data_IF_061208595745
#
_entry.id   IF_061208595745
#
_cell.length_a   1.000
_cell.length_b   1.000
_cell.length_c   1.000
_cell.angle_alpha   90.00
_cell.angle_beta   90.00
_cell.angle_gamma   90.00
#
_symmetry.space_group_name_H-M   'P 1'
#
loop_
_entity.id
_entity.type
_entity.pdbx_description
1 polymer ?
#
# COMPACT_ATOMS: atom_id res chain seq x y z
N UNK A 1 21.36 21.91 -10.99
CA UNK A 1 20.26 21.60 -10.59
C UNK A 1 19.94 20.31 -10.82
N UNK A 2 19.56 19.56 -10.03
CA UNK A 2 20.55 18.17 -9.24
C UNK A 2 21.45 17.35 -9.79
N UNK A 3 20.76 17.58 -11.56
CA UNK A 3 22.01 16.48 -12.19
C UNK A 3 22.38 17.05 -13.67
N UNK A 4 22.65 18.86 -13.43
CA UNK A 4 23.20 19.40 -14.34
C UNK A 4 23.11 18.80 -16.14
N UNK A 5 21.98 18.48 -16.48
CA UNK A 5 22.07 18.14 -17.72
C UNK A 5 22.02 18.71 -18.69
N UNK A 6 22.77 18.82 -19.71
CA UNK A 6 22.95 19.81 -20.97
C UNK A 6 21.70 19.63 -21.71
N UNK A 7 21.48 20.51 -22.22
CA UNK A 7 20.05 21.08 -23.00
C UNK A 7 19.57 19.82 -23.77
N UNK A 8 20.60 18.98 -24.62
CA UNK A 8 20.41 18.62 -25.25
C UNK A 8 19.73 17.02 -24.88
N UNK A 9 20.42 16.38 -23.74
CA UNK A 9 19.68 15.46 -23.28
C UNK A 9 18.43 15.87 -22.31
N UNK A 10 18.39 17.32 -21.85
CA UNK A 10 17.00 17.10 -21.10
C UNK A 10 16.03 17.33 -21.59
N UNK A 11 16.27 17.90 -23.35
CA UNK A 11 14.98 17.61 -24.59
C UNK A 11 14.77 16.35 -25.04
N UNK A 12 15.96 15.62 -24.77
CA UNK A 12 15.35 13.96 -25.46
C UNK A 12 14.99 13.60 -24.18
N UNK A 13 14.87 13.57 -23.09
CA UNK A 13 14.56 12.75 -22.18
C UNK A 13 13.14 13.80 -21.53
N UNK A 14 12.59 14.96 -21.85
CA UNK A 14 11.81 15.65 -21.98
C UNK A 14 10.36 14.99 -23.10
N UNK A 15 11.19 14.69 -24.61
CA UNK A 15 10.36 14.18 -25.51
C UNK A 15 10.08 12.83 -25.08
N UNK A 16 10.78 12.07 -24.32
CA UNK A 16 10.44 10.43 -23.96
C UNK A 16 9.41 10.06 -23.31
N UNK A 17 9.84 11.45 -22.23
CA UNK A 17 8.42 11.28 -21.13
C UNK A 17 7.31 11.75 -20.97
N UNK A 18 7.30 12.65 -21.80
CA UNK A 18 5.92 13.41 -21.63
C UNK A 18 5.45 13.05 -22.80
N UNK A 19 4.07 13.72 -22.97
CA UNK A 19 2.89 13.14 -23.86
C UNK A 19 3.23 14.44 -25.28
N UNK A 20 2.85 13.39 -26.25
CA UNK A 20 3.32 14.23 -27.69
C UNK A 20 2.32 15.24 -28.05
N UNK A 21 1.30 15.88 -27.43
CA UNK A 21 0.31 16.47 -27.30
C UNK A 21 0.67 18.58 -26.92
N UNK A 22 2.23 18.18 -26.99
CA UNK A 22 2.58 19.87 -26.34
C UNK A 22 2.85 20.21 -24.90
N UNK A 23 1.67 19.89 -24.19
CA UNK A 23 1.53 19.41 -23.29
C UNK A 23 2.17 19.63 -22.00
N UNK A 24 3.57 19.24 -22.46
CA UNK A 24 4.83 18.79 -21.65
C UNK A 24 3.96 18.04 -20.29
N UNK A 25 3.18 17.35 -20.18
CA UNK A 25 2.82 16.43 -19.10
C UNK A 25 3.19 14.69 -19.23
N UNK A 26 3.44 14.25 -17.81
CA UNK A 26 4.05 12.88 -17.69
C UNK A 26 2.75 12.12 -17.78
N UNK A 27 2.81 11.19 -18.95
CA UNK A 27 1.54 10.34 -18.89
C UNK A 27 1.12 9.54 -17.66
N UNK A 28 0.29 9.73 -17.28
CA UNK A 28 -0.69 8.63 -16.06
C UNK A 28 -0.03 6.95 -16.63
N UNK A 29 0.66 6.55 -16.33
CA UNK A 29 0.82 4.86 -15.82
C UNK A 29 2.32 4.65 -17.13
N UNK A 30 2.80 6.08 -17.19
CA UNK A 30 4.38 6.25 -18.21
C UNK A 30 5.28 5.16 -16.99
N UNK A 31 6.33 4.33 -17.57
CA UNK A 31 7.51 3.79 -17.58
C UNK A 31 8.12 4.69 -16.47
N UNK A 32 8.75 5.97 -16.99
CA UNK A 32 9.40 6.88 -17.16
C UNK A 32 8.96 7.86 -15.66
N UNK A 33 7.68 8.31 -15.80
CA UNK A 33 7.55 9.13 -15.21
C UNK A 33 7.43 8.59 -13.55
N UNK A 34 7.59 7.06 -13.09
CA UNK A 34 7.87 7.48 -11.75
C UNK A 34 9.39 7.82 -11.37
N UNK A 35 10.44 7.48 -12.31
CA UNK A 35 11.79 8.31 -11.94
C UNK A 35 11.79 9.50 -12.31
N UNK A 36 11.07 9.99 -13.22
CA UNK A 36 11.19 11.74 -13.24
C UNK A 36 10.61 12.61 -11.96
N UNK A 37 9.64 11.96 -11.51
CA UNK A 37 9.19 12.61 -10.34
C UNK A 37 9.83 12.63 -9.28
N UNK A 38 10.29 11.33 -8.92
CA UNK A 38 11.23 11.38 -7.80
C UNK A 38 12.72 11.81 -8.25
N UNK A 39 12.90 12.21 -9.20
CA UNK A 39 14.42 13.26 -9.93
C UNK A 39 13.87 14.65 -9.45
N UNK A 40 12.55 15.16 -9.72
CA UNK A 40 11.93 16.45 -9.24
C UNK A 40 11.93 16.51 -7.78
N UNK A 41 11.91 15.43 -7.23
CA UNK A 41 11.30 15.91 -6.40
C UNK A 41 12.90 15.58 -4.76
N UNK A 42 13.83 15.57 -5.33
CA UNK A 42 15.30 15.08 -4.89
C UNK A 42 15.64 16.59 -4.51
N UNK A 43 15.14 17.81 -4.59
CA UNK A 43 15.64 18.90 -3.71
C UNK A 43 14.89 19.37 -3.15
N UNK A 44 13.30 18.97 -3.43
CA UNK A 44 12.47 18.87 -1.85
C UNK A 44 12.38 18.07 -1.03
N UNK A 45 12.85 17.19 -1.24
CA UNK A 45 13.21 16.15 -0.02
C UNK A 45 14.07 16.56 1.07
N UNK A 46 15.07 17.13 0.42
CA UNK A 46 16.56 17.54 1.05
C UNK A 46 15.95 18.48 1.59
N UNK A 47 14.95 19.45 1.76
CA UNK A 47 14.49 20.37 2.09
C UNK A 47 13.51 19.80 3.37
N UNK A 48 12.69 19.42 3.07
CA UNK A 48 12.07 18.97 3.93
C UNK A 48 12.31 17.99 5.02
N UNK A 49 13.63 16.93 4.82
CA UNK A 49 14.49 16.50 5.42
C UNK A 49 14.86 17.59 6.80
N UNK A 50 15.17 18.42 6.33
CA UNK A 50 15.67 19.97 7.22
C UNK A 50 14.79 20.31 8.26
N UNK A 51 13.44 20.83 7.52
CA UNK A 51 12.31 20.96 8.21
C UNK A 51 12.14 19.93 9.12
N UNK A 52 12.01 18.22 8.74
CA UNK A 52 12.22 17.55 10.00
C UNK A 52 12.85 17.61 11.14
N UNK A 53 13.95 17.96 11.38
CA UNK A 53 15.13 17.93 11.87
C UNK A 53 15.07 19.36 12.77
N UNK A 54 14.72 20.40 12.07
CA UNK A 54 14.36 21.40 12.74
C UNK A 54 13.25 21.37 14.07
N UNK A 55 12.36 20.50 13.79
CA UNK A 55 11.02 20.85 14.34
C UNK A 55 10.96 18.92 14.96
N UNK A 56 12.51 18.53 15.11
CA UNK A 56 12.24 17.14 15.69
C UNK A 56 11.30 15.94 15.47
N UNK A 57 11.20 16.12 14.41
CA UNK A 57 10.00 14.67 13.48
C UNK A 57 11.02 14.30 12.30
N UNK A 58 10.35 12.90 12.19
CA UNK A 58 10.92 12.12 10.98
C UNK A 58 10.25 12.14 10.23
N UNK A 59 10.86 12.41 8.88
CA UNK A 59 10.19 12.34 7.17
C UNK A 59 10.45 11.40 6.66
N UNK A 60 8.78 10.57 5.76
CA UNK A 60 8.95 9.85 5.32
C UNK A 60 8.15 10.22 3.55
N UNK A 61 8.34 10.04 2.39
CA UNK A 61 7.37 10.32 1.58
C UNK A 61 7.55 8.38 0.79
N UNK A 62 6.16 8.63 0.05
CA UNK A 62 5.83 8.04 -1.00
C UNK A 62 4.57 8.57 -1.94
N UNK A 63 5.57 8.42 -3.22
CA UNK A 63 5.45 9.42 -4.17
C UNK A 63 4.68 10.67 -3.76
N UNK A 64 3.60 11.09 -3.92
CA UNK A 64 3.04 12.72 -3.28
C UNK A 64 2.85 12.55 -1.94
N UNK A 65 2.46 11.11 -1.18
CA UNK A 65 1.91 11.12 0.46
C UNK A 65 3.56 11.36 1.11
N UNK A 66 3.04 12.58 1.92
CA UNK A 66 4.22 13.11 2.91
C UNK A 66 3.56 13.02 4.52
N UNK A 67 4.91 12.29 4.66
CA UNK A 67 4.24 12.14 6.63
C UNK A 67 4.95 12.53 7.19
N UNK A 68 4.94 13.32 8.56
CA UNK A 68 5.76 13.55 9.37
C UNK A 68 5.29 13.12 10.63
N UNK A 69 6.27 12.83 11.68
CA UNK A 69 6.17 11.84 13.29
C UNK A 69 7.02 11.93 14.38
N UNK A 70 6.13 12.10 15.38
CA UNK A 70 7.14 12.54 16.11
C UNK A 70 7.00 11.46 17.36
N UNK A 71 7.83 11.24 18.36
CA UNK A 71 7.44 11.27 19.72
C UNK A 71 7.13 12.08 21.11
N UNK A 72 7.63 13.16 20.67
CA UNK A 72 7.96 14.12 21.40
C UNK A 72 6.73 14.59 21.57
N UNK A 73 5.98 14.18 22.71
CA UNK A 73 4.84 15.33 23.09
C UNK A 73 5.03 16.39 23.75
N UNK A 74 5.99 17.13 24.02
CA UNK A 74 6.25 18.62 24.38
C UNK A 74 6.61 19.16 22.38
N UNK A 75 6.17 18.83 21.63
CA UNK A 75 6.10 19.64 20.23
C UNK A 75 4.77 19.78 20.55
N UNK A 76 4.89 21.09 20.31
CA UNK A 76 3.86 22.30 20.80
C UNK A 76 3.70 23.71 19.68
N UNK A 77 4.22 23.20 18.49
CA UNK A 77 4.44 24.01 17.15
C UNK A 77 4.04 23.52 15.85
N UNK A 78 3.31 22.30 16.01
CA UNK A 78 2.62 21.70 14.69
C UNK A 78 2.19 22.60 13.54
N UNK A 79 1.61 24.06 13.97
CA UNK A 79 1.53 24.57 13.29
C UNK A 79 2.29 25.41 12.24
N UNK A 80 3.76 25.77 13.23
CA UNK A 80 4.75 26.53 12.20
C UNK A 80 5.79 25.06 11.61
N UNK A 81 5.35 23.60 11.59
CA UNK A 81 5.98 22.07 11.18
C UNK A 81 4.53 22.15 9.80
N UNK A 82 3.84 22.81 9.88
CA UNK A 82 2.53 22.47 8.57
C UNK A 82 2.83 24.00 7.77
N UNK A 83 3.42 25.41 8.13
CA UNK A 83 3.62 26.37 7.91
C UNK A 83 5.32 26.38 7.11
N UNK A 84 6.07 25.75 7.38
CA UNK A 84 6.91 25.93 6.94
C UNK A 84 7.14 24.71 5.59
N UNK A 85 6.51 23.59 5.85
CA UNK A 85 6.65 22.21 5.21
C UNK A 85 5.61 22.78 3.91
N UNK A 86 4.83 23.81 4.24
CA UNK A 86 3.85 24.36 3.05
C UNK A 86 4.86 25.05 2.00
N UNK A 87 5.37 25.97 2.52
CA UNK A 87 6.12 26.95 1.98
C UNK A 87 7.12 26.57 1.55
N UNK A 88 7.99 25.22 1.68
CA UNK A 88 9.15 24.56 1.03
C UNK A 88 8.48 23.63 -0.27
N UNK A 89 6.74 23.26 -0.24
CA UNK A 89 6.28 22.45 -1.26
C UNK A 89 5.82 23.05 -2.17
N UNK A 90 5.32 24.46 -2.15
CA UNK A 90 5.17 25.85 -2.72
C UNK A 90 6.18 26.00 -3.25
N UNK A 91 7.40 26.15 -2.92
CA UNK A 91 8.79 27.09 -3.30
C UNK A 91 9.52 26.24 -4.99
N UNK A 92 8.99 24.65 -4.19
CA UNK A 92 9.26 23.55 -5.43
C UNK A 92 8.45 23.15 -6.21
N UNK A 93 7.43 24.45 -5.98
CA UNK A 93 6.29 24.33 -7.32
C UNK A 93 5.34 23.30 -7.59
N UNK A 94 5.19 22.75 -6.16
CA UNK A 94 4.06 22.10 -6.24
C UNK A 94 2.37 22.67 -5.30
N UNK A 95 1.42 22.40 -5.19
CA UNK A 95 0.75 22.89 -4.49
C UNK A 95 0.15 21.73 -3.54
N UNK A 96 0.05 22.04 -2.03
CA UNK A 96 -0.33 21.67 -1.07
C UNK A 96 -1.98 21.41 -1.06
N UNK A 97 -2.45 19.54 -1.08
CA UNK A 97 -3.51 19.81 -1.12
C UNK A 97 -4.12 19.85 0.56
N UNK A 98 -5.23 21.11 1.51
CA UNK A 98 -5.07 21.49 2.68
C UNK A 98 -6.45 20.25 3.06
N UNK A 99 -7.22 19.87 1.76
CA UNK A 99 -8.19 18.72 2.44
C UNK A 99 -7.80 17.06 2.58
N UNK A 100 -6.64 17.27 2.36
CA UNK A 100 -5.83 16.01 2.98
C UNK A 100 -4.78 16.06 3.72
N UNK A 101 -4.23 17.50 4.06
CA UNK A 101 -3.42 17.40 5.25
C UNK A 101 -4.48 17.19 7.02
N UNK A 102 -3.68 16.12 7.55
CA UNK A 102 -4.40 15.64 8.72
C UNK A 102 -3.05 15.56 10.09
N UNK A 103 -3.62 16.04 11.11
CA UNK A 103 -2.75 15.86 11.87
C UNK A 103 -3.63 14.92 13.15
N UNK A 104 -2.35 13.57 13.09
CA UNK A 104 -3.05 12.51 14.07
C UNK A 104 -2.75 12.11 15.42
N UNK A 105 -3.21 12.41 16.71
CA UNK A 105 -2.98 12.02 17.94
C UNK A 105 -2.88 10.51 18.24
N UNK A 106 -1.99 10.21 19.26
CA UNK A 106 -2.24 8.56 19.55
C UNK A 106 -4.22 8.09 19.69
N UNK A 107 -4.32 8.96 20.17
CA UNK A 107 -6.13 8.69 20.19
C UNK A 107 -6.71 8.30 18.78
N UNK A 108 -6.25 8.72 17.88
CA UNK A 108 -7.11 9.03 16.48
C UNK A 108 -6.02 7.48 15.80
N UNK A 109 -6.89 7.07 14.99
CA UNK A 109 -6.43 5.77 13.91
C UNK A 109 -5.52 6.02 12.87
N UNK A 110 -3.87 6.27 13.15
CA UNK A 110 -2.98 7.46 12.70
C UNK A 110 -2.99 5.73 11.31
N UNK A 111 -3.12 6.56 9.94
CA UNK A 111 -3.28 5.36 8.95
C UNK A 111 -2.26 6.39 7.75
N UNK A 112 -1.24 5.20 7.47
CA UNK A 112 -0.19 5.95 6.42
C UNK A 112 -0.41 5.20 5.39
N UNK A 113 -0.12 5.49 4.43
CA UNK A 113 -0.30 5.06 3.19
C UNK A 113 -1.48 3.75 2.81
N UNK A 114 -2.52 3.77 3.88
CA UNK A 114 -3.35 2.54 3.60
C UNK A 114 -3.00 1.53 5.10
N UNK A 115 -1.73 2.00 5.63
CA UNK A 115 -1.44 1.11 6.57
C UNK A 115 -2.04 1.62 8.09
N UNK A 116 -2.28 1.01 8.98
CA UNK A 116 -2.53 1.76 10.54
C UNK A 116 -0.58 1.05 10.82
N UNK A 117 -0.63 2.12 11.97
CA UNK A 117 0.17 2.23 12.52
C UNK A 117 0.82 2.61 14.28
N UNK A 118 -0.56 2.90 14.87
CA UNK A 118 -0.65 3.29 16.38
C UNK A 118 0.21 2.32 16.97
N UNK A 119 -0.27 1.01 16.81
CA UNK A 119 0.71 0.02 17.69
C UNK A 119 0.86 -1.53 17.14
N UNK A 120 1.81 -1.24 16.08
CA UNK A 120 2.68 -2.04 15.30
C UNK A 120 1.80 -1.88 14.07
N UNK A 121 2.57 -2.51 13.07
CA UNK A 121 1.84 -2.65 11.32
C UNK A 121 0.45 -3.55 11.59
N UNK A 122 -0.52 -2.45 11.12
CA UNK A 122 -2.08 -3.48 10.53
C UNK A 122 -2.79 -3.12 9.27
N UNK A 123 -3.59 -3.69 9.29
CA UNK A 123 -4.29 -3.46 7.99
C UNK A 123 -5.69 -3.26 9.03
N UNK A 124 -6.71 -1.93 8.11
CA UNK A 124 -8.17 -1.83 8.70
C UNK A 124 -8.68 -2.97 9.03
N UNK A 125 -9.83 -2.40 9.99
CA UNK A 125 -10.42 -4.35 10.37
C UNK A 125 -11.62 -4.38 9.35
N UNK A 126 -11.71 -3.20 8.24
CA UNK A 126 -12.88 -3.56 7.31
C UNK A 126 -12.31 -4.76 6.51
N UNK A 127 -10.99 -4.45 5.89
CA UNK A 127 -10.30 -5.68 5.46
C UNK A 127 -10.12 -7.03 6.03
N UNK A 128 -10.02 -7.19 7.15
CA UNK A 128 -10.11 -8.33 7.66
C UNK A 128 -11.37 -9.19 7.78
N UNK A 129 -11.97 -8.11 8.40
CA UNK A 129 -13.93 -8.67 7.67
C UNK A 129 -14.12 -8.90 6.60
N UNK A 130 -13.91 -7.77 5.72
CA UNK A 130 -13.92 -8.85 4.13
C UNK A 130 -13.09 -10.04 3.65
N UNK A 131 -11.83 -9.80 3.97
CA UNK A 131 -11.28 -11.44 3.88
C UNK A 131 -11.89 -12.90 4.29
N UNK A 132 -12.49 -12.34 6.22
CA UNK A 132 -13.15 -13.62 6.99
C UNK A 132 -14.78 -13.80 5.77
N UNK A 133 -14.84 -12.83 5.57
CA UNK A 133 -16.88 -12.96 4.84
C UNK A 133 -16.57 -13.67 3.92
N UNK A 134 -15.30 -12.94 2.82
CA UNK A 134 -14.68 -14.11 1.20
C UNK A 134 -15.00 -15.19 1.56
N UNK A 135 -13.95 -15.59 2.21
CA UNK A 135 -13.47 -17.15 2.54
C UNK A 135 -14.50 -18.13 3.20
N UNK A 136 -15.57 -17.48 4.40
CA UNK A 136 -16.44 -17.68 5.13
C UNK A 136 -17.63 -18.01 3.92
N UNK A 137 -17.91 -17.48 2.92
CA UNK A 137 -18.76 -17.49 1.88
C UNK A 137 -18.20 -18.42 0.89
N UNK A 138 -17.18 -18.60 0.00
CA UNK A 138 -16.19 -19.49 -0.87
C UNK A 138 -16.65 -20.67 -0.12
N UNK A 139 -16.19 -21.13 1.12
CA UNK A 139 -16.80 -22.26 1.72
C UNK A 139 -17.94 -23.07 1.73
N UNK A 140 -19.03 -21.97 1.96
CA UNK A 140 -20.37 -21.94 2.10
C UNK A 140 -20.77 -22.42 0.76
N UNK A 141 -20.75 -21.55 0.18
CA UNK A 141 -21.68 -21.39 -1.15
C UNK A 141 -21.17 -21.13 -2.59
N UNK A 142 -19.66 -21.95 -2.41
CA UNK A 142 -18.28 -22.38 -3.18
C UNK A 142 -18.08 -20.64 -3.96
N UNK A 143 -16.52 -21.06 -4.79
CA UNK A 143 -16.14 -19.87 -5.10
C UNK A 143 -16.54 -19.05 -6.31
N UNK A 144 -17.56 -20.14 -7.41
CA UNK A 144 -18.54 -19.09 -8.14
C UNK A 144 -19.28 -18.26 -7.64
N UNK A 145 -19.91 -18.40 -6.44
CA UNK A 145 -20.94 -17.43 -5.62
C UNK A 145 -20.53 -16.21 -5.55
N UNK A 146 -18.95 -15.95 -5.38
CA UNK A 146 -18.70 -14.84 -4.67
C UNK A 146 -18.04 -13.95 -6.01
N UNK A 147 -18.10 -14.53 -6.92
CA UNK A 147 -17.91 -13.80 -8.98
C UNK A 147 -18.75 -13.77 -9.10
N UNK A 148 -20.28 -14.45 -8.95
CA UNK A 148 -21.05 -13.40 -9.57
C UNK A 148 -21.80 -12.51 -8.80
N UNK A 149 -21.59 -12.80 -7.46
CA UNK A 149 -22.12 -11.18 -7.00
C UNK A 149 -20.70 -10.49 -6.63
N UNK A 150 -21.18 -9.10 -7.50
CA UNK A 150 -20.70 -7.87 -7.61
C UNK A 150 -20.22 -7.21 -6.26
N UNK A 151 -19.57 -8.12 -5.64
CA UNK A 151 -19.71 -7.68 -4.10
C UNK A 151 -18.36 -7.05 -3.61
N UNK A 152 -17.55 -7.26 -4.21
CA UNK A 152 -16.25 -7.09 -5.18
C UNK A 152 -16.12 -5.21 -4.81
N UNK A 153 -16.92 -4.86 -3.93
CA UNK A 153 -16.68 -3.20 -3.33
C UNK A 153 -15.44 -2.59 -2.27
N UNK A 154 -14.30 -3.09 -2.53
CA UNK A 154 -13.43 -2.98 -1.54
C UNK A 154 -13.03 -1.21 -2.30
N UNK A 155 -13.35 -0.02 -2.09
CA UNK A 155 -13.04 1.10 -2.20
C UNK A 155 -11.59 1.61 -2.22
N UNK A 156 -10.72 0.75 -1.99
CA UNK A 156 -9.24 0.57 -1.91
C UNK A 156 -8.61 -0.35 -2.61
N UNK A 157 -8.81 -0.96 -3.20
CA UNK A 157 -8.03 -1.99 -3.80
C UNK A 157 -8.90 -2.09 -5.24
N UNK A 158 -7.96 -1.75 -6.21
CA UNK A 158 -8.49 -2.18 -7.69
C UNK A 158 -9.55 -3.15 -7.76
N UNK A 159 -10.23 -2.21 -8.16
CA UNK A 159 -11.89 -3.35 -8.94
C UNK A 159 -10.73 -4.26 -9.70
N UNK A 160 -11.13 -5.51 -9.68
CA UNK A 160 -11.45 -5.98 -10.70
C UNK A 160 -11.60 -5.69 -12.14
N UNK A 161 -10.80 -5.15 -12.95
CA UNK A 161 -11.24 -4.05 -13.53
C UNK A 161 -11.57 -4.88 -15.10
N UNK A 162 -12.96 -4.93 -15.10
CA UNK A 162 -13.65 -5.37 -16.17
C UNK A 162 -13.16 -5.47 -17.91
N UNK A 163 -12.32 -4.22 -17.91
CA UNK A 163 -11.56 -4.43 -18.78
C UNK A 163 -10.15 -4.77 -18.65
N UNK A 164 -9.47 -5.67 -17.99
CA UNK A 164 -7.97 -5.51 -17.71
C UNK A 164 -7.86 -7.33 -18.61
N UNK A 165 -8.80 -7.84 -18.91
CA UNK A 165 -8.76 -9.17 -19.61
C UNK A 165 -9.83 -9.21 -20.33
N UNK A 166 -10.06 -10.29 -21.54
CA UNK A 166 -10.66 -11.00 -22.31
C UNK A 166 -11.79 -12.26 -21.36
N UNK A 167 -11.23 -12.37 -20.26
CA UNK A 167 -11.65 -13.69 -19.28
C UNK A 167 -12.42 -13.07 -18.13
N UNK A 168 -12.72 -12.40 -18.25
CA UNK A 168 -13.64 -11.64 -16.92
C UNK A 168 -14.96 -11.99 -16.88
N UNK A 169 -15.29 -12.20 -15.58
CA UNK A 169 -14.77 -12.63 -14.67
C UNK A 169 -14.35 -14.03 -14.32
N UNK A 170 -13.07 -14.68 -14.49
CA UNK A 170 -12.58 -16.35 -14.03
C UNK A 170 -12.64 -17.01 -12.81
N UNK A 171 -12.52 -18.09 -12.57
CA UNK A 171 -12.20 -18.43 -11.08
C UNK A 171 -10.90 -17.94 -10.77
N UNK A 172 -9.99 -17.99 -11.63
CA UNK A 172 -8.28 -17.68 -11.30
C UNK A 172 -7.87 -16.52 -11.41
N UNK A 173 -9.01 -15.37 -12.20
CA UNK A 173 -8.29 -14.52 -11.21
C UNK A 173 -9.00 -14.11 -9.96
N UNK A 174 -9.76 -14.51 -9.75
CA UNK A 174 -10.41 -14.45 -8.56
C UNK A 174 -9.74 -14.88 -7.33
N UNK A 175 -9.21 -16.16 -7.45
CA UNK A 175 -8.20 -16.77 -6.96
C UNK A 175 -7.19 -16.04 -6.27
N UNK A 176 -6.64 -15.36 -7.76
CA UNK A 176 -5.07 -14.49 -7.58
C UNK A 176 -5.71 -13.63 -6.55
N UNK A 177 -6.59 -12.64 -6.84
CA UNK A 177 -6.90 -11.57 -6.00
C UNK A 177 -6.97 -11.89 -4.66
N UNK A 178 -7.52 -12.64 -4.59
CA UNK A 178 -7.72 -13.43 -3.13
C UNK A 178 -6.76 -13.69 -2.45
N UNK A 179 -5.75 -14.42 -2.56
CA UNK A 179 -4.58 -14.70 -2.30
C UNK A 179 -3.69 -13.26 -2.38
N UNK A 180 -3.54 -12.64 -3.32
CA UNK A 180 -2.60 -11.29 -3.28
C UNK A 180 -3.28 -10.55 -2.22
N UNK A 181 -4.75 -10.15 -2.47
CA UNK A 181 -5.14 -9.91 -0.39
C UNK A 181 -4.51 -10.42 0.39
N UNK A 182 -4.33 -12.17 1.33
CA UNK A 182 -4.02 -12.41 1.76
C UNK A 182 -2.43 -12.49 2.43
N UNK A 183 -1.91 -12.77 1.09
CA UNK A 183 -0.72 -12.07 1.40
C UNK A 183 0.10 -10.78 1.88
N UNK A 184 -0.99 -9.43 1.14
CA UNK A 184 -0.89 -8.28 1.75
C UNK A 184 -0.62 -8.38 3.53
N UNK A 185 -2.08 -8.65 3.71
CA UNK A 185 -2.27 -8.68 5.04
C UNK A 185 -1.26 -9.49 5.80
N UNK A 186 -0.70 -10.55 5.31
CA UNK A 186 0.41 -11.24 5.87
C UNK A 186 1.65 -10.60 5.72
N UNK A 187 1.99 -10.08 4.89
CA UNK A 187 3.47 -8.95 4.50
C UNK A 187 3.31 -7.57 5.77
N UNK A 188 1.85 -6.98 5.64
CA UNK A 188 2.02 -5.98 6.48
C UNK A 188 2.19 -6.78 8.14
N UNK A 189 1.42 -7.61 8.29
CA UNK A 189 1.65 -8.25 9.94
C UNK A 189 3.18 -8.72 10.26
N UNK A 190 3.87 -9.69 9.20
CA UNK A 190 5.14 -9.92 9.69
C UNK A 190 6.00 -9.15 9.48
N UNK A 191 5.85 -7.58 8.70
CA UNK A 191 7.06 -6.83 8.42
C UNK A 191 7.12 -6.33 9.94
N UNK A 192 6.10 -6.21 11.01
CA UNK A 192 6.23 -6.14 12.61
C UNK A 192 7.80 -6.55 13.07
N UNK A 193 7.84 -8.09 13.06
CA UNK A 193 9.31 -8.82 13.38
C UNK A 193 10.56 -7.62 12.78
N UNK A 194 10.65 -6.64 12.04
CA UNK A 194 11.65 -5.54 11.88
C UNK A 194 12.41 -4.90 12.49
N UNK A 195 11.22 -4.77 13.53
CA UNK A 195 11.45 -3.42 14.64
C UNK A 195 11.02 -4.34 16.16
N UNK A 196 11.73 -4.28 16.83
CA UNK A 196 12.26 -4.65 18.02
C UNK A 196 10.66 -4.33 18.99
N UNK A 197 10.44 -3.03 19.11
CA UNK A 197 9.39 -2.34 19.85
C UNK A 197 7.83 -2.95 19.42
N UNK A 198 7.59 -3.11 18.13
CA UNK A 198 6.65 -4.17 17.68
C UNK A 198 6.72 -5.77 18.26
N UNK A 199 7.61 -6.37 18.66
CA UNK A 199 7.63 -7.75 19.03
C UNK A 199 7.07 -7.56 20.69
N UNK A 200 7.49 -6.70 21.33
CA UNK A 200 6.40 -6.68 22.46
C UNK A 200 5.27 -6.18 22.62
N UNK A 201 4.07 -5.83 21.41
CA UNK A 201 3.15 -6.02 21.20
C UNK A 201 2.10 -7.11 21.23
N UNK A 202 1.67 -7.36 22.70
CA UNK A 202 0.89 -8.83 23.04
C UNK A 202 -0.45 -9.10 22.07
N UNK A 203 -0.54 -7.90 21.12
CA UNK A 203 -1.56 -8.34 19.93
C UNK A 203 -1.15 -9.02 18.58
N UNK A 204 0.49 -8.89 18.29
CA UNK A 204 1.41 -9.35 16.86
C UNK A 204 0.84 -10.55 16.61
N UNK A 205 0.82 -11.45 18.05
CA UNK A 205 0.87 -13.05 18.01
C UNK A 205 -0.60 -13.38 17.29
N UNK A 206 -1.23 -12.60 17.92
CA UNK A 206 -3.32 -12.49 17.46
C UNK A 206 -3.45 -12.26 15.98
N UNK A 207 -2.43 -11.37 15.45
CA UNK A 207 -2.68 -10.60 14.45
C UNK A 207 -1.75 -12.15 13.20
N UNK A 208 -1.15 -12.60 13.26
CA UNK A 208 0.11 -13.36 12.57
C UNK A 208 -0.98 -14.72 13.04
N UNK A 209 -1.39 -15.27 13.74
CA UNK A 209 -2.49 -16.48 14.04
C UNK A 209 -3.59 -16.01 13.23
N UNK A 210 -4.16 -14.21 12.89
CA UNK A 210 -5.43 -14.25 11.69
C UNK A 210 -4.86 -14.55 10.52
N UNK A 211 -3.39 -14.34 10.28
CA UNK A 211 -2.80 -14.26 8.64
C UNK A 211 -2.81 -15.56 8.57
N UNK A 212 -2.66 -16.52 9.56
CA UNK A 212 -2.38 -18.24 9.51
C UNK A 212 -3.32 -18.82 9.17
N UNK A 213 -4.38 -18.19 9.72
CA UNK A 213 -5.72 -19.04 9.92
C UNK A 213 -6.65 -18.74 8.39
N UNK A 214 -6.13 -17.25 7.71
CA UNK A 214 -6.31 -17.26 6.32
C UNK A 214 -5.87 -17.84 5.36
N UNK A 215 -4.43 -17.75 5.91
CA UNK A 215 -3.50 -19.10 4.62
C UNK A 215 -4.38 -20.01 5.09
N UNK A 216 -4.58 -21.04 6.06
CA UNK A 216 -4.91 -22.24 5.76
C UNK A 216 -6.54 -22.50 4.85
N UNK A 217 -6.98 -21.56 5.76
CA UNK A 217 -8.13 -21.57 5.16
C UNK A 217 -8.60 -21.58 3.55
N UNK A 218 -7.88 -20.47 3.08
CA UNK A 218 -7.55 -20.72 1.91
C UNK A 218 -6.70 -22.15 1.05
N UNK A 219 -6.29 -22.66 1.40
CA UNK A 219 -5.53 -23.91 1.47
C UNK A 219 -6.07 -24.78 1.39
N UNK A 220 -7.10 -25.00 2.37
CA UNK A 220 -8.34 -25.91 2.08
C UNK A 220 -9.27 -25.73 1.45
N UNK A 221 -9.93 -24.53 1.04
CA UNK A 221 -10.64 -24.24 0.01
C UNK A 221 -9.97 -24.68 -1.40
N UNK A 222 -9.04 -24.61 -1.64
CA UNK A 222 -8.03 -25.16 -2.70
C UNK A 222 -8.47 -26.36 -2.59
N UNK A 223 -8.26 -27.23 -1.51
CA UNK A 223 -8.29 -28.80 -1.78
C UNK A 223 -10.24 -29.45 -1.64
N UNK A 224 -10.81 -28.09 -1.37
CA UNK A 224 -11.75 -29.13 -1.22
C UNK A 224 -12.88 -28.41 -2.34
N UNK A 225 -12.74 -27.90 -3.24
CA UNK A 225 -13.40 -27.20 -4.26
C UNK A 225 -12.96 -27.80 -5.46
N UNK A 226 -14.23 -28.18 -6.30
CA UNK A 226 -14.11 -29.09 -7.50
C UNK A 226 -13.47 -28.39 -8.49
N UNK A 227 -13.86 -26.83 -8.25
CA UNK A 227 -13.41 -25.77 -9.70
C UNK A 227 -12.35 -26.10 -9.89
N UNK A 228 -12.08 -26.27 -11.33
CA UNK A 228 -10.78 -26.46 -12.10
C UNK A 228 -9.90 -24.72 -12.29
N UNK A 229 -9.03 -24.46 -11.57
CA UNK A 229 -8.11 -23.77 -11.76
C UNK A 229 -6.44 -23.89 -11.66
N UNK A 230 -5.55 -22.84 -12.13
CA UNK A 230 -4.29 -23.00 -12.43
C UNK A 230 -3.69 -23.61 -11.25
N UNK A 231 -3.21 -24.53 -11.41
CA UNK A 231 -1.75 -25.51 -10.77
C UNK A 231 -0.83 -24.42 -9.86
N UNK A 232 -0.21 -23.70 -11.02
CA UNK A 232 0.51 -22.19 -10.23
C UNK A 232 0.17 -21.60 -8.94
N UNK A 233 -1.39 -21.73 -8.93
CA UNK A 233 -2.06 -21.17 -7.37
C UNK A 233 -1.80 -21.85 -6.60
N UNK A 234 -1.72 -23.44 -6.26
CA UNK A 234 -1.70 -24.42 -5.82
C UNK A 234 -0.25 -24.42 -5.09
N UNK A 235 0.70 -24.08 -6.44
CA UNK A 235 2.40 -24.22 -6.28
C UNK A 235 2.65 -23.17 -5.21
N UNK A 236 2.26 -22.09 -5.24
CA UNK A 236 2.25 -20.87 -4.48
C UNK A 236 1.91 -20.77 -3.34
N UNK A 237 0.54 -21.20 -3.00
CA UNK A 237 0.04 -21.58 -1.67
C UNK A 237 0.82 -22.80 -0.99
N UNK A 238 1.21 -24.22 -1.22
CA UNK A 238 1.87 -25.13 -0.75
C UNK A 238 3.16 -24.59 -0.01
N UNK A 239 3.58 -23.91 -1.20
CA UNK A 239 5.36 -23.10 -0.84
C UNK A 239 4.90 -22.23 0.66
N UNK A 240 3.84 -21.58 0.27
CA UNK A 240 3.37 -20.56 1.72
C UNK A 240 3.05 -21.24 2.77
N UNK A 241 2.56 -22.54 2.66
CA UNK A 241 2.33 -23.16 3.95
C UNK A 241 3.44 -24.14 4.54
N UNK A 242 4.25 -24.86 3.40
CA UNK A 242 5.61 -25.31 4.04
C UNK A 242 6.52 -24.51 4.67
N UNK A 243 6.22 -23.26 4.20
CA UNK A 243 7.09 -22.28 5.65
C UNK A 243 6.21 -22.45 7.18
N UNK A 244 5.40 -23.16 7.52
CA UNK A 244 4.66 -22.61 8.73
C UNK A 244 3.72 -23.90 8.99
N UNK A 245 4.93 -24.89 9.05
CA UNK A 245 4.46 -26.31 9.23
C UNK A 245 3.61 -26.93 10.13
N UNK A 246 3.48 -25.73 11.57
CA UNK A 246 2.08 -25.91 12.39
C UNK A 246 0.55 -26.17 12.00
N UNK A 247 0.76 -25.50 10.86
CA UNK A 247 -0.84 -25.41 9.73
C UNK A 247 -1.48 -26.45 9.16
N UNK A 248 -0.11 -27.56 9.29
CA UNK A 248 -0.13 -29.31 8.04
C UNK A 248 -0.83 -30.15 9.39
#
# INVERSE_FOLDING_TARGET
YPFEFGEKAATTMAQLACLDDKSGILPQGGSLSPYVANMMCRRLDKRLVQVARDHRCHFTRYADDITFSTNDVSQENIDDLIKETSSVIEFEGFIVNKDKTKILTPGDRQVVTGVIVNDGLNVNRRYVRNLRATLYNCKKDGIASQIEKKLFRDNRCSRPNKFASNDYPSVDYFLRHLLGKINFYGSVVLSNGQDDRNLKNRNLYKRIQTYENFLYKFYKLLQDDKAEFDKGIKDIVDKLISKRPELV
#
